data_IF_795845593440
#
_entry.id   IF_795845593440
#
_cell.length_a   1.000
_cell.length_b   1.000
_cell.length_c   1.000
_cell.angle_alpha   90.00
_cell.angle_beta   90.00
_cell.angle_gamma   90.00
#
_symmetry.space_group_name_H-M   'P 1'
#
loop_
_entity.id
_entity.type
_entity.pdbx_description
1 polymer ?
#
# COMPACT_ATOMS: atom_id res chain seq x y z
N UNK A 1 15.55 -23.59 9.12
CA UNK A 1 14.83 -22.85 7.82
C UNK A 1 15.68 -21.22 7.39
N UNK A 2 15.26 -20.22 7.96
CA UNK A 2 15.46 -19.15 7.40
C UNK A 2 17.37 -18.54 7.38
N UNK A 3 17.70 -19.34 7.85
CA UNK A 3 19.56 -19.23 7.52
C UNK A 3 19.74 -19.71 6.03
N UNK A 4 18.96 -20.49 5.36
CA UNK A 4 19.11 -21.12 4.47
C UNK A 4 18.68 -20.02 2.95
N UNK A 5 17.55 -19.61 3.02
CA UNK A 5 17.29 -18.70 2.23
C UNK A 5 17.57 -17.02 2.72
N UNK A 6 18.22 -16.40 3.76
CA UNK A 6 19.16 -15.64 3.74
C UNK A 6 20.70 -15.20 4.44
N UNK A 7 21.08 -14.29 4.07
CA UNK A 7 22.39 -14.36 4.20
C UNK A 7 22.71 -13.14 6.00
N UNK A 8 23.76 -13.12 6.43
CA UNK A 8 23.94 -12.65 7.49
C UNK A 8 23.53 -11.31 7.77
N UNK A 9 23.54 -10.72 6.31
CA UNK A 9 23.06 -9.24 5.93
C UNK A 9 21.15 -9.30 6.13
N UNK A 10 20.70 -10.09 6.15
CA UNK A 10 19.16 -10.39 6.04
C UNK A 10 19.25 -9.97 4.69
N UNK A 11 19.80 -10.53 3.45
CA UNK A 11 19.65 -10.28 1.99
C UNK A 11 19.37 -11.77 1.62
N UNK A 12 18.17 -12.33 0.62
CA UNK A 12 17.77 -12.98 0.10
C UNK A 12 19.18 -13.75 -0.52
N UNK A 13 19.48 -14.85 -0.21
CA UNK A 13 20.54 -15.59 -0.74
C UNK A 13 20.57 -16.07 -2.55
N UNK A 14 21.55 -16.01 -3.27
CA UNK A 14 21.68 -16.04 -4.69
C UNK A 14 20.66 -16.95 -5.08
N UNK A 15 20.81 -18.06 -4.68
CA UNK A 15 20.02 -19.19 -5.08
C UNK A 15 18.29 -19.00 -4.76
N UNK A 16 18.22 -18.27 -4.14
CA UNK A 16 16.50 -17.46 -3.70
C UNK A 16 15.81 -16.45 -4.65
N UNK A 17 16.87 -15.43 -5.30
CA UNK A 17 17.09 -14.67 -5.37
C UNK A 17 16.05 -14.38 -7.23
N UNK A 18 15.63 -15.27 -7.25
CA UNK A 18 15.18 -15.63 -8.76
C UNK A 18 13.69 -16.08 -8.14
N UNK A 19 13.26 -16.81 -7.08
CA UNK A 19 12.16 -16.96 -7.00
C UNK A 19 11.38 -15.57 -5.51
N UNK A 20 12.45 -14.56 -5.30
CA UNK A 20 11.79 -13.85 -4.35
C UNK A 20 11.52 -12.41 -5.68
N UNK A 21 12.11 -12.23 -6.90
CA UNK A 21 11.66 -11.32 -7.61
C UNK A 21 10.58 -12.02 -8.74
N UNK A 22 10.36 -13.28 -9.43
CA UNK A 22 8.92 -13.79 -9.46
C UNK A 22 8.19 -13.46 -8.70
N UNK A 23 7.82 -13.75 -7.00
CA UNK A 23 6.91 -13.31 -6.57
C UNK A 23 6.80 -11.88 -6.00
N UNK A 24 8.10 -10.71 -6.41
CA UNK A 24 7.78 -9.39 -6.63
C UNK A 24 7.16 -8.83 -7.36
N UNK A 25 7.58 -9.66 -8.97
CA UNK A 25 6.81 -9.34 -10.29
C UNK A 25 5.22 -9.57 -9.89
N UNK A 26 4.98 -11.00 -9.67
CA UNK A 26 3.53 -10.96 -9.43
C UNK A 26 2.54 -10.16 -8.34
N UNK A 27 3.57 -9.42 -7.52
CA UNK A 27 2.69 -8.75 -6.19
C UNK A 27 2.49 -7.12 -6.80
N UNK A 28 3.46 -7.12 -7.64
CA UNK A 28 3.41 -5.84 -8.60
C UNK A 28 2.23 -5.95 -9.38
N UNK A 29 2.32 -6.70 -10.47
CA UNK A 29 0.78 -6.96 -11.06
C UNK A 29 -0.35 -7.06 -10.50
N UNK A 30 -0.58 -7.77 -9.49
CA UNK A 30 -1.55 -7.51 -8.10
C UNK A 30 -2.09 -6.13 -7.56
N UNK A 31 -0.68 -5.69 -7.28
CA UNK A 31 -1.45 -3.76 -7.08
C UNK A 31 -2.09 -3.50 -8.49
N UNK A 32 -0.92 -3.52 -9.95
CA UNK A 32 -1.59 -2.83 -10.50
C UNK A 32 -3.22 -3.70 -10.84
N UNK A 33 -3.33 -4.68 -11.23
CA UNK A 33 -4.79 -4.72 -11.69
C UNK A 33 -5.90 -4.82 -10.55
N UNK A 34 -5.19 -5.06 -9.08
CA UNK A 34 -5.91 -3.98 -7.69
C UNK A 34 -6.20 -2.31 -8.05
N UNK A 35 -5.41 -1.51 -8.48
CA UNK A 35 -5.29 -0.39 -8.29
C UNK A 35 -6.13 0.68 -9.94
N UNK A 36 -5.78 -0.80 -10.90
CA UNK A 36 -6.24 0.15 -12.17
C UNK A 36 -7.13 -0.39 -12.96
N UNK A 37 -7.45 -1.44 -12.50
CA UNK A 37 -9.06 -1.79 -12.99
C UNK A 37 -10.37 -1.07 -12.83
N UNK A 38 -11.35 -0.48 -13.52
CA UNK A 38 -12.43 0.16 -13.34
C UNK A 38 -12.97 -0.65 -12.04
N UNK A 39 -13.74 0.13 -11.24
CA UNK A 39 -14.52 -0.39 -10.14
C UNK A 39 -16.07 -0.25 -10.29
N UNK A 40 -16.80 -1.34 -10.73
CA UNK A 40 -17.56 -1.32 -10.77
C UNK A 40 -19.15 -0.98 -9.44
N UNK A 41 -19.98 -0.72 -9.53
CA UNK A 41 -20.49 0.55 -8.22
C UNK A 41 -21.54 -0.99 -7.60
N UNK A 42 -20.66 -1.91 -6.80
CA UNK A 42 -21.05 -2.69 -6.25
C UNK A 42 -22.01 -2.65 -4.93
N UNK A 43 -21.81 -1.59 -4.43
CA UNK A 43 -22.57 -0.92 -3.46
C UNK A 43 -23.38 0.60 -3.37
N UNK A 44 -24.52 0.61 -4.18
CA UNK A 44 -25.43 1.48 -4.35
C UNK A 44 -25.96 1.64 -2.88
N UNK A 45 -25.62 2.31 -2.40
CA UNK A 45 -26.18 3.67 -1.14
C UNK A 45 -24.96 3.77 0.10
N UNK A 46 -23.39 2.92 -0.20
CA UNK A 46 -22.73 4.04 0.49
C UNK A 46 -21.44 5.01 0.25
N UNK A 47 -21.99 5.90 0.32
CA UNK A 47 -21.16 7.33 0.11
C UNK A 47 -20.58 7.50 0.98
N UNK A 48 -19.14 7.78 0.64
CA UNK A 48 -17.73 8.20 1.47
C UNK A 48 -18.05 10.11 1.14
N UNK A 49 -18.61 10.36 3.43
CA UNK A 49 -18.66 11.43 3.14
C UNK A 49 -17.14 12.78 2.75
N UNK A 50 -17.32 13.74 2.40
CA UNK A 50 -16.70 14.73 2.04
C UNK A 50 -15.85 14.64 0.66
N UNK A 51 -16.52 13.35 -0.39
CA UNK A 51 -16.01 13.05 -1.48
C UNK A 51 -16.59 14.71 -2.79
N UNK A 52 -15.78 14.94 -3.27
CA UNK A 52 -15.56 16.26 -4.25
C UNK A 52 -16.12 15.97 -5.59
N UNK A 53 -16.58 15.87 -6.08
CA UNK A 53 -17.15 15.61 -7.91
C UNK A 53 -16.53 16.65 -8.52
N UNK A 54 -15.99 16.64 -9.91
CA UNK A 54 -15.61 17.50 -10.41
C UNK A 54 -15.16 16.92 -12.12
N UNK A 55 -16.68 16.96 -12.94
CA UNK A 55 -16.70 16.38 -13.67
C UNK A 55 -17.05 14.81 -13.57
N UNK A 56 -15.67 13.55 -14.36
CA UNK A 56 -15.54 12.20 -13.88
C UNK A 56 -14.87 12.22 -12.80
N UNK A 57 -13.97 13.59 -12.66
CA UNK A 57 -13.08 13.12 -10.90
C UNK A 57 -13.62 13.38 -10.17
N UNK A 58 -13.05 12.68 -9.03
CA UNK A 58 -13.82 12.49 -7.87
C UNK A 58 -12.45 12.40 -6.69
N UNK A 59 -12.35 13.53 -5.88
CA UNK A 59 -11.38 13.50 -4.99
C UNK A 59 -11.94 13.49 -3.34
N UNK A 60 -11.22 12.93 -2.38
CA UNK A 60 -11.16 12.91 -1.24
C UNK A 60 -9.67 13.80 -0.35
N UNK A 61 -10.04 14.46 -0.47
CA UNK A 61 -8.98 15.74 0.11
C UNK A 61 -8.85 16.17 1.64
N UNK A 62 -9.82 15.73 2.45
CA UNK A 62 -9.89 15.99 3.65
C UNK A 62 -8.78 14.98 4.45
N UNK A 63 -8.15 15.34 5.62
CA UNK A 63 -6.91 14.60 5.70
C UNK A 63 -7.79 14.09 7.15
N UNK A 64 -7.95 12.87 7.16
CA UNK A 64 -7.74 12.06 8.07
C UNK A 64 -9.83 11.53 7.87
N UNK A 65 -10.21 11.58 6.62
CA UNK A 65 -11.23 11.33 6.39
C UNK A 65 -12.27 10.70 7.36
N UNK A 66 -11.41 9.38 7.49
CA UNK A 66 -12.00 8.28 8.32
C UNK A 66 -11.91 8.22 9.75
N UNK A 67 -11.26 9.29 10.29
CA UNK A 67 -11.91 9.58 12.03
C UNK A 67 -12.69 10.42 11.75
N UNK A 68 -12.82 11.60 10.78
CA UNK A 68 -13.83 12.77 10.50
C UNK A 68 -15.00 11.89 10.24
N UNK A 69 -15.54 11.29 9.48
CA UNK A 69 -16.51 10.65 9.29
C UNK A 69 -16.91 9.75 10.44
N UNK A 70 -16.45 9.22 11.47
CA UNK A 70 -16.69 8.16 12.40
C UNK A 70 -18.27 8.45 12.96
N UNK A 71 -18.23 9.69 13.23
CA UNK A 71 -20.15 10.09 13.67
C UNK A 71 -20.73 10.20 12.62
N UNK A 72 -20.65 10.35 11.84
CA UNK A 72 -21.78 10.47 10.63
C UNK A 72 -22.31 8.85 10.08
N UNK A 73 -21.34 7.88 10.47
CA UNK A 73 -21.24 6.60 10.09
C UNK A 73 -22.34 6.01 11.08
N UNK A 74 -23.34 5.79 10.07
CA UNK A 74 -24.72 5.08 10.97
C UNK A 74 -24.97 3.03 11.38
N UNK A 75 -23.90 2.77 10.73
CA UNK A 75 -24.06 1.61 10.96
C UNK A 75 -22.71 0.87 11.06
N UNK A 76 -22.57 -0.20 11.29
CA UNK A 76 -21.81 -1.07 12.11
C UNK A 76 -20.41 -1.36 10.65
N UNK A 77 -21.78 -1.78 9.70
CA UNK A 77 -21.12 -2.44 8.17
C UNK A 77 -20.29 -1.06 7.32
N UNK A 78 -20.75 0.34 8.15
CA UNK A 78 -20.30 1.35 7.51
C UNK A 78 -18.47 1.78 7.78
N UNK A 79 -18.76 1.40 9.58
CA UNK A 79 -17.44 1.62 10.23
C UNK A 79 -16.21 0.43 9.95
N UNK A 80 -16.84 -1.05 9.48
CA UNK A 80 -16.12 -1.92 9.63
C UNK A 80 -15.25 -2.17 7.86
N UNK A 81 -15.99 -1.07 6.82
CA UNK A 81 -15.45 -0.84 5.50
C UNK A 81 -14.73 0.22 5.65
N UNK A 82 -15.05 1.13 6.61
CA UNK A 82 -13.88 2.41 6.42
C UNK A 82 -12.42 1.79 7.64
N UNK A 83 -12.74 1.32 8.38
CA UNK A 83 -11.62 0.77 9.07
C UNK A 83 -10.78 -0.25 8.22
N UNK A 84 -11.49 -1.56 7.33
CA UNK A 84 -11.03 -2.04 6.66
C UNK A 84 -10.21 -1.59 5.20
N UNK A 85 -10.26 -0.41 4.72
CA UNK A 85 -10.10 0.21 3.70
C UNK A 85 -8.66 0.67 4.03
N UNK A 86 -8.73 1.52 5.29
CA UNK A 86 -7.52 2.24 5.49
C UNK A 86 -6.80 1.27 6.10
N UNK A 87 -6.74 -0.33 6.53
CA UNK A 87 -5.66 -1.48 7.20
C UNK A 87 -5.11 -1.88 5.91
N UNK A 88 -6.54 -2.15 5.12
CA UNK A 88 -5.72 -2.30 3.41
C UNK A 88 -5.06 -1.75 2.20
N UNK A 89 -4.83 -0.51 2.64
CA UNK A 89 -4.00 0.83 2.15
C UNK A 89 -2.32 0.41 2.75
N UNK A 90 -2.83 0.75 3.97
CA UNK A 90 -1.51 -0.38 4.83
C UNK A 90 -0.33 -1.41 4.70
N UNK A 91 -1.68 -2.37 4.21
CA UNK A 91 -1.03 -3.67 3.99
C UNK A 91 -0.58 -3.94 2.67
N UNK A 92 -1.13 -2.69 1.62
CA UNK A 92 -0.92 -2.82 0.38
C UNK A 92 0.52 -2.68 -0.37
N UNK A 93 1.23 -1.39 0.30
CA UNK A 93 2.74 -1.54 0.13
C UNK A 93 3.63 -2.01 0.86
N UNK A 94 3.07 -2.54 1.66
CA UNK A 94 3.95 -3.44 3.26
C UNK A 94 4.44 -4.65 2.52
N UNK A 95 4.20 -5.44 1.78
CA UNK A 95 4.99 -6.79 1.27
C UNK A 95 5.46 -6.39 0.41
N UNK A 96 5.59 -5.68 -0.71
CA UNK A 96 6.09 -4.81 -2.05
C UNK A 96 7.91 -4.37 -1.16
N UNK A 97 7.40 -3.29 -0.18
CA UNK A 97 8.65 -2.90 0.27
C UNK A 97 9.51 -3.76 1.38
N UNK A 98 9.11 -4.91 2.06
CA UNK A 98 9.74 -5.71 2.78
C UNK A 98 10.20 -6.39 1.71
N UNK A 99 9.61 -6.81 0.23
CA UNK A 99 10.79 -7.90 -0.44
C UNK A 99 11.97 -6.87 -1.12
N UNK A 100 11.55 -5.67 -1.31
CA UNK A 100 12.50 -4.49 -1.42
C UNK A 100 13.53 -4.81 -0.46
N UNK A 101 13.41 -4.44 0.60
CA UNK A 101 14.02 -4.83 1.90
C UNK A 101 15.42 -5.70 2.35
N UNK A 102 14.18 -6.98 1.44
CA UNK A 102 15.27 -8.40 1.29
C UNK A 102 16.21 -8.36 0.32
N UNK A 103 15.48 -8.12 -1.29
CA UNK A 103 16.84 -8.06 -2.68
C UNK A 103 17.63 -7.14 -2.22
N UNK A 104 17.53 -5.80 -1.38
CA UNK A 104 18.45 -4.91 -2.10
C UNK A 104 18.89 -3.81 -0.72
N UNK A 105 19.98 -3.75 -0.40
CA UNK A 105 20.74 -3.21 0.45
C UNK A 105 20.50 -1.70 0.69
N UNK A 106 20.68 -1.37 -0.59
CA UNK A 106 20.64 -0.05 -0.69
C UNK A 106 19.36 1.04 -0.51
N UNK A 107 18.42 0.19 0.17
CA UNK A 107 16.81 0.50 0.37
C UNK A 107 16.79 0.96 2.15
N UNK A 108 18.15 0.10 2.68
CA UNK A 108 18.08 -0.18 4.50
C UNK A 108 17.83 1.29 5.31
N UNK A 109 16.92 2.02 4.69
CA UNK A 109 16.30 3.33 5.58
C UNK A 109 15.42 3.58 5.65
N UNK A 110 14.87 3.90 7.71
CA UNK A 110 13.70 4.55 7.57
C UNK A 110 12.99 5.64 6.31
N UNK A 111 13.76 6.21 6.20
CA UNK A 111 13.42 7.39 5.59
C UNK A 111 13.24 6.86 3.86
N UNK A 112 14.18 6.52 3.47
CA UNK A 112 13.46 6.12 2.14
C UNK A 112 12.67 5.43 2.11
N UNK A 113 12.28 4.32 3.09
CA UNK A 113 11.14 3.57 2.92
C UNK A 113 9.75 4.34 2.97
N UNK A 114 9.70 5.44 4.08
CA UNK A 114 8.79 6.44 3.79
C UNK A 114 8.71 7.05 2.52
N UNK A 115 9.52 7.56 1.83
CA UNK A 115 9.43 7.98 0.67
C UNK A 115 9.28 7.69 -0.41
N UNK A 116 10.00 6.18 -0.47
CA UNK A 116 9.21 5.22 -1.58
C UNK A 116 7.68 4.66 -1.47
N UNK A 117 7.25 4.58 -0.43
CA UNK A 117 5.97 4.17 0.04
C UNK A 117 5.15 5.87 -0.39
N UNK A 118 5.48 7.13 -0.41
CA UNK A 118 5.12 8.01 -0.83
C UNK A 118 4.73 7.73 -2.39
N UNK A 119 5.92 8.12 -3.14
CA UNK A 119 5.83 8.18 -4.53
C UNK A 119 5.34 7.10 -4.82
N UNK A 120 5.34 5.72 -4.61
CA UNK A 120 4.25 4.76 -5.21
C UNK A 120 2.77 5.27 -5.20
N UNK A 121 2.39 5.59 -3.55
CA UNK A 121 0.92 5.79 -3.41
C UNK A 121 0.49 7.29 -4.18
N UNK A 122 1.69 7.90 -4.57
CA UNK A 122 0.89 9.39 -5.03
C UNK A 122 1.18 8.74 -7.00
N UNK A 123 2.40 7.83 -7.33
CA UNK A 123 2.32 7.17 -8.79
C UNK A 123 0.62 6.82 -9.14
N UNK A 124 0.24 5.84 -8.22
CA UNK A 124 -1.19 5.06 -8.01
C UNK A 124 -2.17 5.79 -7.95
N UNK A 125 -2.49 6.91 -7.05
CA UNK A 125 -3.41 7.99 -6.78
C UNK A 125 -3.54 8.90 -8.34
N UNK A 126 -2.41 9.47 -8.97
CA UNK A 126 -2.44 10.21 -9.86
C UNK A 126 -2.73 9.31 -11.58
N UNK A 127 -2.15 8.03 -11.39
CA UNK A 127 -2.44 7.08 -12.32
C UNK A 127 -3.94 6.76 -12.03
N UNK A 128 -4.84 6.64 -11.75
CA UNK A 128 -6.59 6.60 -11.28
C UNK A 128 -7.30 7.55 -11.41
N UNK A 129 -6.76 9.07 -11.23
CA UNK A 129 -7.52 10.05 -11.62
C UNK A 129 -7.37 10.36 -13.23
N UNK A 130 -6.02 9.62 -13.97
CA UNK A 130 -6.15 9.81 -15.63
C UNK A 130 -7.14 8.74 -16.03
N UNK A 131 -7.08 7.81 -15.22
CA UNK A 131 -7.86 6.57 -15.75
C UNK A 131 -9.48 7.07 -16.11
N UNK A 132 -9.84 7.88 -14.63
CA UNK A 132 -11.43 8.22 -14.30
C UNK A 132 -11.39 9.41 -15.67
N UNK A 133 -10.38 10.40 -16.10
CA UNK A 133 -10.64 10.79 -17.23
C UNK A 133 -10.88 10.12 -18.48
N UNK A 134 -9.84 9.28 -18.28
CA UNK A 134 -9.80 8.50 -19.80
C UNK A 134 -11.18 7.66 -20.25
N UNK A 135 -10.98 6.96 -19.16
CA UNK A 135 -12.35 5.20 -19.46
C UNK A 135 -13.33 5.06 -18.06
N UNK A 136 -13.44 6.57 -17.42
CA UNK A 136 -14.09 6.51 -16.17
C UNK A 136 -13.95 5.36 -14.81
N UNK A 137 -13.05 5.11 -14.60
CA UNK A 137 -13.04 4.40 -14.20
C UNK A 137 -13.87 4.23 -12.74
N UNK A 138 -13.69 5.12 -12.40
CA UNK A 138 -14.83 5.42 -10.98
C UNK A 138 -14.17 5.09 -10.00
N UNK A 139 -12.86 5.80 -9.72
CA UNK A 139 -11.88 6.20 -9.13
C UNK A 139 -12.17 7.20 -7.98
N UNK A 140 -11.30 7.20 -6.62
CA UNK A 140 -11.59 8.26 -5.51
C UNK A 140 -9.75 8.48 -5.57
N UNK A 141 -9.37 9.74 -5.82
CA UNK A 141 -8.33 10.33 -5.04
C UNK A 141 -8.19 10.82 -3.72
N UNK A 142 -7.65 9.54 -3.04
CA UNK A 142 -7.94 9.90 -1.48
C UNK A 142 -6.72 10.33 -0.81
N UNK A 143 -6.40 11.26 -0.26
CA UNK A 143 -5.01 12.40 0.74
C UNK A 143 -4.55 10.85 1.60
N UNK A 144 -6.11 10.43 2.45
CA UNK A 144 -5.33 9.42 3.35
C UNK A 144 -4.04 8.19 2.99
N UNK A 145 -4.85 7.55 1.83
CA UNK A 145 -4.34 6.97 0.74
C UNK A 145 -2.98 7.23 0.74
N UNK A 146 -2.07 8.41 0.90
CA UNK A 146 -0.52 8.69 0.70
C UNK A 146 0.06 8.51 1.95
N UNK A 147 -0.53 8.54 3.09
CA UNK A 147 0.13 8.97 4.62
C UNK A 147 -0.27 6.80 4.85
N UNK A 148 -1.16 6.54 4.52
CA UNK A 148 -1.11 4.78 4.98
C UNK A 148 -0.87 4.15 4.60
N UNK A 149 -0.24 4.19 3.02
CA UNK A 149 0.70 3.13 2.05
C UNK A 149 2.02 3.56 2.70
N UNK A 150 2.62 5.19 2.65
CA UNK A 150 3.53 5.26 3.50
C UNK A 150 3.68 4.80 5.22
N UNK A 151 3.23 4.94 5.88
CA UNK A 151 2.71 3.88 6.88
C UNK A 151 3.50 2.49 6.60
N UNK A 152 2.51 1.73 6.06
CA UNK A 152 2.69 0.43 5.28
C UNK A 152 4.26 -0.11 4.78
N UNK A 153 4.75 1.26 4.21
CA UNK A 153 6.26 0.58 3.79
C UNK A 153 7.40 1.09 4.56
N UNK A 154 6.88 2.15 5.72
CA UNK A 154 7.62 2.45 7.13
C UNK A 154 7.57 0.90 8.21
N UNK A 155 6.50 0.08 8.34
CA UNK A 155 6.26 -1.21 9.29
C UNK A 155 7.01 -2.18 8.19
N UNK A 156 7.11 -1.90 7.09
CA UNK A 156 7.69 -3.09 6.70
C UNK A 156 9.45 -2.99 6.41
N UNK A 157 10.07 -1.71 6.79
CA UNK A 157 11.36 -1.38 7.03
C UNK A 157 11.81 -1.86 8.72
N UNK A 158 10.61 -1.68 9.25
CA UNK A 158 10.75 -2.06 11.34
C UNK A 158 10.71 -3.62 10.93
N UNK A 159 9.61 -4.29 10.13
CA UNK A 159 9.62 -5.99 10.12
C UNK A 159 10.97 -6.50 9.95
N UNK A 160 11.82 -5.44 8.60
CA UNK A 160 13.06 -6.24 8.04
C UNK A 160 13.90 -6.11 8.71
N UNK A 161 13.68 -4.81 9.65
CA UNK A 161 14.60 -4.97 11.11
C UNK A 161 15.12 -5.97 12.21
N UNK A 162 13.55 -5.94 12.48
CA UNK A 162 13.21 -6.94 13.34
C UNK A 162 13.79 -8.55 12.58
N UNK A 163 13.58 -8.84 11.45
CA UNK A 163 14.17 -10.48 10.79
C UNK A 163 15.61 -9.94 10.97
N UNK A 164 16.03 -9.03 10.57
CA UNK A 164 17.77 -9.12 10.53
C UNK A 164 18.67 -9.59 11.94
N UNK A 165 17.70 -8.72 13.01
CA UNK A 165 18.17 -8.86 14.45
C UNK A 165 18.52 -10.04 14.57
N UNK A 166 17.14 -10.70 14.49
CA UNK A 166 16.68 -12.29 14.47
C UNK A 166 18.03 -12.89 14.26
N UNK A 167 18.44 -12.91 12.71
CA UNK A 167 19.35 -13.70 12.30
C UNK A 167 20.73 -13.32 12.32
N UNK A 168 20.79 -11.98 12.85
CA UNK A 168 22.29 -11.92 13.38
C UNK A 168 22.59 -12.43 15.06
N UNK A 169 21.56 -12.16 15.64
CA UNK A 169 21.80 -13.13 17.10
C UNK A 169 22.06 -14.42 17.02
N UNK A 170 20.93 -15.27 15.75
CA UNK A 170 21.40 -16.90 15.94
C UNK A 170 22.62 -17.36 15.10
N UNK A 171 23.35 -16.20 14.65
CA UNK A 171 24.83 -16.74 14.27
C UNK A 171 26.32 -16.32 15.36
#
# INVERSE_FOLDING_TARGET
MLKQVFNQEGLVRRKWRWFFLLVLAAYVLAIVLMCFTPQPNLFKGIQTPHVIAVGRLRFLVVPLNSLWSLPQLSTPLELSWVIGQNVMNVFLLYPLVFMIHCLWKNWHSSSKSLWLGFRISLIIELTQLLLDVLIDANRVFELDDLWTNSLGALLAFYSYRWLHHRLSRCL
#
